data_IF_079748011570
#
_entry.id   IF_079748011570
#
_cell.length_a   1.000
_cell.length_b   1.000
_cell.length_c   1.000
_cell.angle_alpha   90.00
_cell.angle_beta   90.00
_cell.angle_gamma   90.00
#
_symmetry.space_group_name_H-M   'P 1'
#
loop_
_entity.id
_entity.type
_entity.pdbx_description
1 polymer ?
2 polymer ?
3 non-polymer ?
4 non-polymer ?
5 water ?
#
# COMPACT_ATOMS: atom_id res chain seq x y z
N UNK A 2 -9.50 11.35 -13.31
CA UNK A 2 -10.76 11.94 -12.78
C UNK A 2 -10.72 12.08 -11.25
N UNK A 3 -10.28 13.24 -10.77
CA UNK A 3 -10.23 13.52 -9.34
C UNK A 3 -11.61 13.80 -8.76
N UNK A 4 -11.89 13.24 -7.58
CA UNK A 4 -13.15 13.50 -6.87
C UNK A 4 -13.08 13.31 -5.34
N UNK A 5 -14.04 13.89 -4.59
CA UNK A 5 -13.96 13.98 -3.13
C UNK A 5 -14.05 12.67 -2.39
N UNK A 6 -13.30 12.57 -1.30
CA UNK A 6 -13.37 11.45 -0.37
C UNK A 6 -14.80 11.26 0.14
N UNK A 7 -15.24 10.03 0.20
CA UNK A 7 -16.58 9.73 0.68
C UNK A 7 -16.53 8.51 1.57
N UNK A 8 -17.51 8.40 2.46
CA UNK A 8 -17.60 7.27 3.37
C UNK A 8 -19.06 6.86 3.59
N UNK A 9 -19.25 5.58 3.87
CA UNK A 9 -20.52 5.08 4.33
C UNK A 9 -20.29 3.99 5.37
N UNK A 10 -21.02 4.06 6.47
CA UNK A 10 -20.93 3.10 7.55
C UNK A 10 -22.27 2.35 7.62
N UNK A 11 -22.22 1.08 7.98
CA UNK A 11 -23.42 0.28 8.14
C UNK A 11 -23.49 -0.24 9.58
N UNK A 12 -24.66 -0.75 9.94
CA UNK A 12 -24.90 -1.38 11.22
C UNK A 12 -23.88 -2.50 11.45
N UNK A 13 -23.34 -2.56 12.66
CA UNK A 13 -22.43 -3.62 13.06
C UNK A 13 -23.08 -4.98 12.87
N UNK A 14 -22.34 -5.92 12.32
CA UNK A 14 -22.89 -7.24 12.02
C UNK A 14 -21.97 -8.35 12.52
N UNK A 15 -22.57 -9.41 13.07
CA UNK A 15 -21.82 -10.56 13.53
C UNK A 15 -21.69 -11.57 12.41
N UNK A 16 -20.44 -11.87 12.03
CA UNK A 16 -20.14 -12.87 11.02
C UNK A 16 -18.94 -13.70 11.52
N UNK A 17 -19.21 -14.48 12.58
CA UNK A 17 -18.19 -15.14 13.40
C UNK A 17 -17.37 -14.10 14.15
N UNK A 18 -16.48 -13.40 13.47
CA UNK A 18 -15.96 -12.14 14.01
C UNK A 18 -17.02 -11.04 13.84
N UNK A 19 -16.85 -9.96 14.60
CA UNK A 19 -17.74 -8.82 14.48
C UNK A 19 -17.19 -7.83 13.46
N UNK A 20 -18.09 -7.19 12.73
CA UNK A 20 -17.70 -6.29 11.64
C UNK A 20 -18.57 -5.03 11.64
N UNK A 21 -17.94 -3.86 11.70
CA UNK A 21 -18.61 -2.63 11.32
C UNK A 21 -18.33 -2.43 9.84
N UNK A 22 -19.30 -2.75 8.96
CA UNK A 22 -19.00 -2.66 7.53
C UNK A 22 -18.88 -1.22 7.09
N UNK A 23 -18.04 -0.97 6.09
CA UNK A 23 -17.86 0.39 5.57
C UNK A 23 -17.49 0.34 4.09
N UNK A 24 -17.75 1.42 3.38
CA UNK A 24 -17.19 1.64 2.04
C UNK A 24 -16.61 3.03 2.00
N UNK A 25 -15.51 3.20 1.26
CA UNK A 25 -14.93 4.51 1.03
C UNK A 25 -14.59 4.67 -0.43
N UNK A 26 -14.40 5.93 -0.82
CA UNK A 26 -14.08 6.25 -2.20
C UNK A 26 -13.37 7.58 -2.22
N UNK A 27 -12.83 7.92 -3.38
CA UNK A 27 -12.13 9.18 -3.55
C UNK A 27 -10.96 8.97 -4.50
N UNK A 28 -10.66 10.03 -5.26
CA UNK A 28 -9.46 10.11 -6.08
C UNK A 28 -8.88 11.51 -5.96
N UNK A 29 -7.63 11.64 -5.47
CA UNK A 29 -6.77 10.53 -5.00
C UNK A 29 -7.33 9.75 -3.80
N UNK A 30 -6.77 8.57 -3.59
CA UNK A 30 -7.13 7.68 -2.50
C UNK A 30 -7.12 8.43 -1.16
N UNK A 31 -8.16 8.24 -0.35
CA UNK A 31 -8.25 9.02 0.87
C UNK A 31 -7.37 8.54 2.03
N UNK A 32 -7.17 9.43 2.99
CA UNK A 32 -6.69 9.09 4.31
C UNK A 32 -7.88 8.72 5.18
N UNK A 33 -7.75 7.63 5.94
CA UNK A 33 -8.78 7.20 6.88
C UNK A 33 -8.32 7.27 8.32
N UNK A 34 -9.29 7.53 9.19
CA UNK A 34 -9.08 7.57 10.61
C UNK A 34 -10.38 7.15 11.28
N UNK A 35 -10.29 6.27 12.26
CA UNK A 35 -11.44 5.91 13.10
C UNK A 35 -11.40 6.66 14.43
N UNK A 36 -12.58 6.99 14.93
CA UNK A 36 -12.77 7.47 16.30
C UNK A 36 -13.57 6.43 17.07
N UNK A 37 -13.23 6.22 18.35
CA UNK A 37 -14.09 5.44 19.24
C UNK A 37 -14.47 6.32 20.44
N UNK A 38 -15.76 6.55 20.64
CA UNK A 38 -16.23 7.49 21.66
C UNK A 38 -15.47 8.82 21.60
N UNK A 39 -15.24 9.32 20.37
CA UNK A 39 -14.56 10.59 20.17
C UNK A 39 -13.04 10.61 20.26
N UNK A 40 -12.41 9.51 20.66
CA UNK A 40 -10.96 9.41 20.72
C UNK A 40 -10.43 8.72 19.48
N UNK A 41 -9.29 9.18 18.99
CA UNK A 41 -8.69 8.57 17.82
C UNK A 41 -8.40 7.12 18.16
N UNK A 42 -8.81 6.21 17.28
CA UNK A 42 -8.67 4.79 17.53
C UNK A 42 -7.30 4.28 17.06
N UNK A 43 -6.61 3.62 17.97
CA UNK A 43 -5.34 2.96 17.69
C UNK A 43 -5.60 1.49 17.50
N UNK A 44 -5.46 1.05 16.25
CA UNK A 44 -5.76 -0.33 15.89
C UNK A 44 -4.82 -1.33 16.55
N UNK A 45 -5.36 -2.49 16.94
CA UNK A 45 -4.58 -3.61 17.49
C UNK A 45 -5.09 -4.90 16.83
N UNK A 46 -4.55 -6.06 17.21
CA UNK A 46 -5.03 -7.33 16.65
C UNK A 46 -6.48 -7.63 17.07
N UNK A 47 -7.00 -6.91 18.07
CA UNK A 47 -8.38 -7.08 18.52
C UNK A 47 -9.39 -6.09 17.87
N UNK A 48 -8.86 -5.11 17.15
CA UNK A 48 -9.71 -4.15 16.46
C UNK A 48 -8.91 -3.49 15.36
N UNK A 49 -9.19 -3.90 14.12
CA UNK A 49 -8.42 -3.44 12.98
C UNK A 49 -9.26 -3.32 11.72
N UNK A 50 -8.82 -2.47 10.80
CA UNK A 50 -9.47 -2.32 9.53
C UNK A 50 -9.06 -3.48 8.62
N UNK A 51 -10.06 -4.12 8.01
CA UNK A 51 -9.79 -5.14 6.99
C UNK A 51 -10.60 -4.83 5.75
N UNK A 52 -9.90 -4.70 4.62
CA UNK A 52 -10.49 -4.38 3.32
C UNK A 52 -10.74 -5.64 2.52
N UNK A 53 -11.79 -5.62 1.70
CA UNK A 53 -11.95 -6.61 0.65
C UNK A 53 -10.98 -6.26 -0.47
N UNK A 54 -10.62 -7.26 -1.25
CA UNK A 54 -9.75 -7.05 -2.40
C UNK A 54 -10.46 -6.12 -3.37
N UNK A 55 -9.74 -5.13 -3.93
CA UNK A 55 -10.42 -4.20 -4.82
C UNK A 55 -10.79 -4.84 -6.16
N UNK A 56 -11.92 -4.41 -6.72
CA UNK A 56 -12.32 -4.80 -8.06
C UNK A 56 -11.52 -3.96 -9.06
N UNK A 57 -11.23 -4.53 -10.23
CA UNK A 57 -10.25 -3.97 -11.15
C UNK A 57 -10.62 -2.62 -11.78
N UNK A 58 -11.91 -2.39 -12.01
CA UNK A 58 -12.37 -1.18 -12.72
C UNK A 58 -13.10 -0.20 -11.79
N UNK A 59 -12.58 -0.05 -10.57
CA UNK A 59 -13.27 0.67 -9.50
C UNK A 59 -12.29 1.38 -8.57
N UNK A 60 -12.72 2.50 -8.01
CA UNK A 60 -11.96 3.19 -6.96
C UNK A 60 -12.56 2.98 -5.57
N UNK A 61 -13.79 2.49 -5.53
CA UNK A 61 -14.49 2.24 -4.28
C UNK A 61 -13.86 1.05 -3.54
N UNK A 62 -13.72 1.19 -2.22
CA UNK A 62 -13.12 0.15 -1.39
C UNK A 62 -14.05 -0.18 -0.25
N UNK A 63 -14.18 -1.47 0.02
CA UNK A 63 -15.08 -1.95 1.05
C UNK A 63 -14.29 -2.69 2.13
N UNK A 64 -14.83 -2.71 3.34
CA UNK A 64 -14.21 -3.48 4.41
C UNK A 64 -14.97 -3.49 5.71
N UNK A 65 -14.28 -3.96 6.76
CA UNK A 65 -14.79 -3.99 8.13
C UNK A 65 -13.81 -3.31 9.05
N UNK A 66 -14.33 -2.61 10.06
CA UNK A 66 -13.64 -2.53 11.33
C UNK A 66 -13.97 -3.86 11.99
N UNK A 67 -12.93 -4.67 12.21
CA UNK A 67 -13.10 -6.05 12.61
C UNK A 67 -12.69 -6.27 14.05
N UNK A 68 -13.58 -6.91 14.80
CA UNK A 68 -13.35 -7.24 16.20
C UNK A 68 -13.51 -8.75 16.38
N UNK A 69 -12.39 -9.44 16.53
CA UNK A 69 -12.41 -10.91 16.63
C UNK A 69 -13.02 -11.41 17.94
N UNK A 70 -12.98 -10.60 18.99
CA UNK A 70 -13.50 -10.99 20.29
C UNK A 70 -13.87 -9.76 21.13
N UNK A 71 -14.94 -9.06 20.75
CA UNK A 71 -15.25 -7.83 21.48
C UNK A 71 -15.69 -8.08 22.91
N UNK A 72 -15.47 -7.07 23.76
CA UNK A 72 -15.92 -7.11 25.14
C UNK A 72 -16.75 -5.85 25.39
N UNK A 73 -17.20 -5.67 26.63
CA UNK A 73 -18.03 -4.53 27.00
C UNK A 73 -17.34 -3.20 26.71
N UNK A 74 -16.00 -3.15 26.78
CA UNK A 74 -15.27 -1.90 26.55
C UNK A 74 -15.25 -1.47 25.09
N UNK A 75 -15.69 -2.34 24.19
CA UNK A 75 -15.80 -2.01 22.77
C UNK A 75 -17.17 -1.44 22.40
N UNK A 76 -18.13 -1.50 23.33
CA UNK A 76 -19.45 -0.88 23.11
C UNK A 76 -19.32 0.64 23.05
N UNK A 77 -19.97 1.27 22.07
CA UNK A 77 -19.95 2.72 21.97
C UNK A 77 -20.06 3.28 20.58
N UNK A 78 -19.57 4.50 20.41
CA UNK A 78 -19.72 5.26 19.19
C UNK A 78 -18.49 5.13 18.31
N UNK A 79 -18.69 4.70 17.07
CA UNK A 79 -17.64 4.56 16.10
C UNK A 79 -17.84 5.55 14.98
N UNK A 80 -16.77 6.29 14.66
CA UNK A 80 -16.79 7.25 13.57
C UNK A 80 -15.66 6.92 12.62
N UNK A 81 -15.94 6.97 11.31
CA UNK A 81 -14.92 6.84 10.28
C UNK A 81 -14.81 8.17 9.56
N UNK A 82 -13.56 8.61 9.40
CA UNK A 82 -13.22 9.88 8.77
C UNK A 82 -12.44 9.58 7.52
N UNK A 83 -12.80 10.23 6.42
CA UNK A 83 -12.07 10.11 5.16
C UNK A 83 -11.77 11.47 4.57
N UNK A 84 -10.55 11.64 4.07
CA UNK A 84 -10.16 12.90 3.46
C UNK A 84 -9.23 12.71 2.28
N UNK A 85 -9.40 13.59 1.29
CA UNK A 85 -8.42 13.75 0.22
C UNK A 85 -8.41 15.23 -0.13
N UNK A 86 -7.61 15.64 -1.13
CA UNK A 86 -7.55 17.08 -1.40
C UNK A 86 -8.86 17.74 -1.86
N UNK A 87 -9.83 16.95 -2.32
CA UNK A 87 -11.07 17.50 -2.89
C UNK A 87 -12.31 17.37 -2.01
N UNK A 88 -12.17 16.72 -0.87
CA UNK A 88 -13.27 16.65 0.09
C UNK A 88 -12.97 15.84 1.32
N UNK A 89 -13.86 15.98 2.30
CA UNK A 89 -13.67 15.38 3.60
C UNK A 89 -15.03 14.93 4.16
N UNK A 90 -15.07 13.72 4.68
CA UNK A 90 -16.33 13.14 5.10
C UNK A 90 -16.20 12.38 6.43
N UNK A 91 -17.33 12.22 7.10
CA UNK A 91 -17.39 11.57 8.40
C UNK A 91 -18.71 10.80 8.50
N UNK A 92 -18.66 9.58 9.05
CA UNK A 92 -19.88 8.84 9.38
C UNK A 92 -19.73 8.22 10.76
N UNK A 93 -20.81 8.20 11.55
CA UNK A 93 -20.81 7.49 12.84
C UNK A 93 -22.07 6.70 13.14
N UNK A 94 -21.88 5.67 13.96
CA UNK A 94 -22.93 4.76 14.37
C UNK A 94 -22.64 4.34 15.80
N UNK A 95 -23.63 3.73 16.44
CA UNK A 95 -23.46 3.11 17.74
C UNK A 95 -23.33 1.62 17.49
N UNK A 96 -22.47 0.95 18.24
CA UNK A 96 -22.35 -0.48 18.19
C UNK A 96 -22.40 -1.08 19.60
N UNK A 97 -23.23 -2.10 19.76
CA UNK A 97 -23.33 -2.84 21.00
C UNK A 97 -22.99 -4.29 20.66
N UNK A 98 -21.93 -4.80 21.27
CA UNK A 98 -21.44 -6.16 20.97
C UNK A 98 -21.87 -7.19 22.01
N UNK A 99 -22.01 -6.77 23.27
CA UNK A 99 -22.43 -7.64 24.35
C UNK A 99 -23.96 -7.64 24.47
CA UNK B 1 -3.10 3.95 11.19
C UNK B 1 -3.58 2.50 11.22
N UNK B 2 -3.16 1.70 10.24
CA UNK B 2 -3.73 0.36 10.02
C UNK B 2 -2.84 -0.76 10.56
N UNK B 3 -3.37 -1.58 11.46
CA UNK B 3 -2.68 -2.75 12.00
C UNK B 3 -2.24 -3.73 10.92
N UNK B 4 -3.11 -4.02 9.96
CA UNK B 4 -2.78 -4.96 8.87
C UNK B 4 -1.95 -4.35 7.73
N UNK B 5 -1.99 -3.03 7.61
CA UNK B 5 -1.43 -2.38 6.43
C UNK B 5 -0.48 -1.28 6.82
N UNK B 6 0.74 -1.65 7.22
CA UNK B 6 1.71 -0.62 7.61
C UNK B 6 2.11 0.31 6.46
N UNK B 7 1.90 -0.09 5.21
CA UNK B 7 2.24 0.75 4.04
C UNK B 7 1.00 1.18 3.26
N UNK B 8 -0.15 1.19 3.93
CA UNK B 8 -1.39 1.55 3.29
C UNK B 8 -1.97 0.37 2.51
N UNK B 9 -3.16 0.60 1.96
CA UNK B 9 -3.88 -0.40 1.19
C UNK B 9 -4.22 0.18 -0.19
N UNK B 10 -3.41 -0.16 -1.18
CA UNK B 10 -3.56 0.36 -2.55
C UNK B 10 -3.67 1.88 -2.57
N UNK B 11 -2.86 2.56 -1.76
CA UNK B 11 -2.85 4.02 -1.72
C UNK B 11 -3.65 4.64 -0.59
N UNK B 12 -4.61 3.92 -0.04
CA UNK B 12 -5.33 4.40 1.14
C UNK B 12 -4.41 4.34 2.33
N UNK B 13 -4.30 5.45 3.04
CA UNK B 13 -3.40 5.54 4.19
C UNK B 13 -4.20 5.82 5.45
N UNK B 14 -3.59 5.51 6.57
CA UNK B 14 -4.19 5.74 7.86
C UNK B 14 -3.70 7.09 8.38
N UNK C 3 0.57 16.82 -9.78
CA UNK C 3 0.71 15.85 -10.91
C UNK C 3 1.98 16.05 -11.72
N UNK C 4 2.74 14.96 -11.96
CA UNK C 4 3.91 14.99 -12.84
C UNK C 4 4.36 13.57 -13.24
N UNK C 5 5.15 13.44 -14.31
CA UNK C 5 5.43 12.11 -14.86
C UNK C 5 6.21 11.17 -13.95
N UNK C 6 5.94 9.88 -14.07
CA UNK C 6 6.72 8.84 -13.40
C UNK C 6 8.16 8.91 -13.88
N UNK C 7 9.08 8.67 -12.96
CA UNK C 7 10.50 8.63 -13.28
C UNK C 7 11.16 7.49 -12.50
N UNK C 8 12.30 7.05 -12.99
CA UNK C 8 13.03 5.95 -12.39
C UNK C 8 14.51 6.08 -12.68
N UNK C 9 15.31 5.58 -11.76
CA UNK C 9 16.74 5.58 -11.90
C UNK C 9 17.30 4.34 -11.23
N UNK C 10 18.20 3.66 -11.92
CA UNK C 10 18.92 2.53 -11.34
C UNK C 10 20.37 2.92 -11.09
N UNK C 11 20.98 2.26 -10.12
CA UNK C 11 22.40 2.44 -9.80
C UNK C 11 23.07 1.09 -9.84
N UNK C 12 24.40 1.11 -9.78
CA UNK C 12 25.20 -0.11 -9.92
C UNK C 12 24.90 -1.07 -8.76
N UNK C 13 24.75 -2.35 -9.07
CA UNK C 13 24.49 -3.36 -8.04
C UNK C 13 25.61 -3.36 -7.00
N UNK C 14 25.24 -3.44 -5.72
CA UNK C 14 26.22 -3.39 -4.63
C UNK C 14 25.98 -4.52 -3.62
N UNK C 15 27.09 -5.11 -3.15
CA UNK C 15 27.08 -6.15 -2.12
C UNK C 15 27.04 -5.52 -0.73
N UNK C 16 26.08 -5.95 0.08
CA UNK C 16 25.72 -5.28 1.32
C UNK C 16 25.24 -6.33 2.33
N UNK C 17 25.97 -7.44 2.40
CA UNK C 17 25.48 -8.66 3.06
C UNK C 17 24.55 -9.38 2.09
N UNK C 18 23.38 -8.78 1.86
CA UNK C 18 22.55 -9.15 0.71
C UNK C 18 22.96 -8.27 -0.48
N UNK C 19 22.86 -8.80 -1.70
CA UNK C 19 23.09 -8.00 -2.91
C UNK C 19 21.90 -7.05 -3.18
N UNK C 20 22.21 -5.85 -3.65
CA UNK C 20 21.20 -4.81 -3.87
C UNK C 20 21.43 -4.12 -5.21
N UNK C 21 20.38 -4.07 -6.03
CA UNK C 21 20.32 -3.14 -7.15
C UNK C 21 19.60 -1.89 -6.66
N UNK C 22 20.35 -0.82 -6.34
CA UNK C 22 19.67 0.36 -5.79
C UNK C 22 18.81 1.09 -6.82
N UNK C 23 17.65 1.59 -6.40
CA UNK C 23 16.80 2.37 -7.29
C UNK C 23 16.12 3.52 -6.57
N UNK C 24 15.71 4.49 -7.38
CA UNK C 24 14.78 5.54 -6.99
C UNK C 24 13.65 5.63 -8.00
N UNK C 25 12.44 5.88 -7.51
CA UNK C 25 11.28 6.15 -8.35
C UNK C 25 10.53 7.38 -7.86
N UNK C 26 9.75 7.97 -8.74
CA UNK C 26 8.97 9.16 -8.40
C UNK C 26 7.80 9.28 -9.36
N UNK C 27 6.88 10.18 -9.04
CA UNK C 27 5.66 10.43 -9.83
C UNK C 27 4.47 10.74 -8.94
N UNK C 28 3.54 11.53 -9.46
CA UNK C 28 2.24 11.77 -8.81
C UNK C 28 1.18 11.75 -9.91
N UNK C 29 0.20 10.84 -9.82
CA UNK C 29 0.03 9.78 -8.80
C UNK C 29 1.19 8.81 -8.70
N UNK C 30 1.25 8.09 -7.59
CA UNK C 30 2.30 7.14 -7.35
C UNK C 30 2.37 6.14 -8.52
N UNK C 31 3.58 5.87 -9.01
CA UNK C 31 3.71 4.98 -10.16
C UNK C 31 3.45 3.54 -9.81
N UNK C 32 3.02 2.77 -10.80
CA UNK C 32 3.06 1.33 -10.72
C UNK C 32 4.43 0.90 -11.24
N UNK C 33 4.93 -0.23 -10.72
CA UNK C 33 6.28 -0.73 -11.01
C UNK C 33 6.29 -2.20 -11.43
N UNK C 34 7.33 -2.56 -12.17
CA UNK C 34 7.57 -3.93 -12.59
C UNK C 34 9.05 -4.11 -12.90
N UNK C 35 9.61 -5.24 -12.50
CA UNK C 35 10.97 -5.61 -12.89
C UNK C 35 10.97 -6.60 -14.06
N UNK C 36 12.01 -6.51 -14.88
CA UNK C 36 12.29 -7.51 -15.91
C UNK C 36 13.70 -8.03 -15.73
N UNK C 37 13.91 -9.30 -16.08
CA UNK C 37 15.24 -9.91 -16.15
C UNK C 37 15.40 -10.38 -17.58
N UNK C 38 16.38 -9.81 -18.28
CA UNK C 38 16.60 -10.07 -19.70
C UNK C 38 15.33 -9.89 -20.53
N UNK C 39 14.55 -8.86 -20.18
CA UNK C 39 13.33 -8.54 -20.92
C UNK C 39 12.02 -9.15 -20.44
N UNK C 40 12.08 -10.25 -19.68
CA UNK C 40 10.83 -10.90 -19.22
C UNK C 40 10.50 -10.57 -17.78
N UNK C 41 9.20 -10.57 -17.50
CA UNK C 41 8.69 -10.21 -16.19
C UNK C 41 9.43 -11.00 -15.12
N UNK C 42 9.90 -10.29 -14.09
CA UNK C 42 10.55 -10.92 -12.96
C UNK C 42 9.53 -11.10 -11.84
N UNK C 43 9.25 -12.36 -11.51
CA UNK C 43 8.29 -12.71 -10.47
C UNK C 43 9.03 -12.78 -9.15
N UNK C 44 8.63 -11.93 -8.20
CA UNK C 44 9.37 -11.83 -6.94
C UNK C 44 9.16 -13.06 -6.07
N UNK C 45 10.18 -13.39 -5.29
CA UNK C 45 10.15 -14.52 -4.37
C UNK C 45 10.86 -14.11 -3.08
N UNK C 46 10.87 -15.01 -2.10
CA UNK C 46 11.58 -14.78 -0.84
C UNK C 46 13.09 -14.57 -1.04
N UNK C 47 13.64 -15.02 -2.17
CA UNK C 47 15.06 -14.80 -2.50
C UNK C 47 15.34 -13.55 -3.36
N UNK C 48 14.32 -13.08 -4.09
CA UNK C 48 14.47 -11.93 -4.99
C UNK C 48 13.25 -11.03 -4.89
N UNK C 49 13.41 -9.87 -4.28
CA UNK C 49 12.27 -9.00 -4.03
C UNK C 49 12.63 -7.53 -3.90
N UNK C 50 11.62 -6.69 -4.11
CA UNK C 50 11.73 -5.26 -3.89
C UNK C 50 11.65 -4.91 -2.40
N UNK C 51 12.60 -4.12 -1.93
CA UNK C 51 12.58 -3.60 -0.57
C UNK C 51 12.74 -2.08 -0.58
N UNK C 52 11.72 -1.35 -0.15
CA UNK C 52 11.76 0.10 -0.07
C UNK C 52 12.37 0.55 1.25
N UNK C 53 12.98 1.73 1.21
CA UNK C 53 13.33 2.44 2.44
C UNK C 53 12.09 3.21 2.86
N UNK C 54 11.95 3.43 4.16
CA UNK C 54 10.83 4.22 4.65
C UNK C 54 10.87 5.61 4.00
N UNK C 55 9.70 6.12 3.57
CA UNK C 55 9.68 7.40 2.89
C UNK C 55 9.88 8.58 3.85
N UNK C 56 10.47 9.67 3.36
CA UNK C 56 10.62 10.90 4.14
C UNK C 56 9.35 11.74 4.03
N UNK C 57 9.13 12.58 5.02
CA UNK C 57 7.83 13.26 5.22
C UNK C 57 7.47 14.26 4.11
N UNK C 58 8.45 15.02 3.63
CA UNK C 58 8.17 16.07 2.65
C UNK C 58 8.12 15.57 1.19
N UNK C 59 8.40 14.28 0.96
CA UNK C 59 8.83 13.79 -0.35
C UNK C 59 7.89 12.78 -1.02
N UNK C 60 7.81 12.85 -2.33
CA UNK C 60 7.15 11.82 -3.15
C UNK C 60 8.15 10.77 -3.65
N UNK C 61 9.44 11.09 -3.59
CA UNK C 61 10.49 10.19 -4.06
C UNK C 61 10.51 8.96 -3.16
N UNK C 62 10.72 7.79 -3.76
CA UNK C 62 10.85 6.56 -3.00
C UNK C 62 12.15 5.90 -3.41
N UNK C 63 12.85 5.35 -2.43
CA UNK C 63 14.11 4.69 -2.67
C UNK C 63 14.05 3.24 -2.20
N UNK C 64 14.81 2.37 -2.86
CA UNK C 64 14.86 0.98 -2.45
C UNK C 64 15.96 0.17 -3.12
N UNK C 65 15.83 -1.14 -3.01
CA UNK C 65 16.72 -2.12 -3.62
C UNK C 65 15.86 -3.17 -4.28
N UNK C 66 16.35 -3.74 -5.37
CA UNK C 66 15.97 -5.10 -5.71
C UNK C 66 16.96 -5.92 -4.87
N UNK C 67 16.42 -6.64 -3.91
CA UNK C 67 17.23 -7.37 -2.97
C UNK C 67 17.32 -8.82 -3.43
N UNK C 68 18.55 -9.32 -3.58
CA UNK C 68 18.78 -10.73 -3.87
C UNK C 68 19.60 -11.33 -2.72
N UNK C 69 19.07 -12.37 -2.08
CA UNK C 69 19.70 -12.94 -0.88
C UNK C 69 20.76 -13.98 -1.25
N UNK C 70 20.42 -14.93 -2.12
CA UNK C 70 21.35 -16.01 -2.48
C UNK C 70 21.60 -16.07 -4.01
N UNK C 71 22.15 -14.99 -4.59
CA UNK C 71 22.36 -14.94 -6.03
C UNK C 71 23.57 -15.75 -6.49
N UNK C 72 23.42 -16.48 -7.60
CA UNK C 72 24.52 -17.18 -8.25
C UNK C 72 24.72 -16.60 -9.65
N UNK C 73 25.58 -17.22 -10.45
CA UNK C 73 25.81 -16.79 -11.83
C UNK C 73 24.56 -16.79 -12.73
N UNK C 74 23.54 -17.60 -12.44
CA UNK C 74 22.32 -17.58 -13.27
C UNK C 74 21.48 -16.31 -13.09
N UNK C 75 21.75 -15.54 -12.04
CA UNK C 75 21.10 -14.24 -11.82
C UNK C 75 21.85 -13.09 -12.51
N UNK C 76 22.98 -13.40 -13.17
CA UNK C 76 23.70 -12.42 -13.96
C UNK C 76 22.87 -12.11 -15.21
N UNK C 77 22.78 -10.85 -15.58
CA UNK C 77 21.98 -10.44 -16.72
C UNK C 77 21.46 -9.02 -16.64
N UNK C 78 20.50 -8.70 -17.52
CA UNK C 78 20.01 -7.34 -17.68
C UNK C 78 18.79 -7.13 -16.79
N UNK C 79 18.88 -6.20 -15.85
CA UNK C 79 17.75 -5.91 -14.97
C UNK C 79 17.10 -4.60 -15.37
N UNK C 80 15.79 -4.63 -15.58
CA UNK C 80 15.04 -3.42 -15.94
C UNK C 80 13.94 -3.13 -14.91
N UNK C 81 13.82 -1.86 -14.53
CA UNK C 81 12.73 -1.41 -13.68
C UNK C 81 11.86 -0.46 -14.49
N UNK C 82 10.56 -0.76 -14.52
CA UNK C 82 9.57 0.04 -15.24
C UNK C 82 8.78 0.81 -14.21
N UNK C 83 8.41 2.03 -14.57
CA UNK C 83 7.52 2.85 -13.75
C UNK C 83 6.57 3.58 -14.66
N UNK C 84 5.29 3.60 -14.28
CA UNK C 84 4.28 4.24 -15.08
C UNK C 84 3.22 4.88 -14.19
N UNK C 85 2.76 6.06 -14.62
CA UNK C 85 1.56 6.68 -14.07
C UNK C 85 0.89 7.38 -15.25
N UNK C 86 -0.27 8.03 -15.02
CA UNK C 86 -1.00 8.65 -16.15
C UNK C 86 -0.26 9.74 -16.93
N UNK C 87 0.82 10.29 -16.37
CA UNK C 87 1.53 11.39 -17.02
C UNK C 87 2.89 11.02 -17.61
N UNK C 88 3.30 9.76 -17.45
CA UNK C 88 4.55 9.32 -18.03
C UNK C 88 4.84 7.85 -17.81
N UNK C 89 5.63 7.29 -18.71
CA UNK C 89 6.18 5.95 -18.55
C UNK C 89 7.69 6.06 -18.65
N UNK C 90 8.38 5.29 -17.81
CA UNK C 90 9.82 5.29 -17.79
C UNK C 90 10.36 3.89 -17.51
N UNK C 91 11.62 3.68 -17.90
CA UNK C 91 12.31 2.45 -17.60
C UNK C 91 13.79 2.73 -17.45
N UNK C 92 14.45 1.90 -16.66
CA UNK C 92 15.89 2.00 -16.51
C UNK C 92 16.46 0.60 -16.45
N UNK C 93 17.59 0.41 -17.12
CA UNK C 93 18.20 -0.89 -17.28
C UNK C 93 19.65 -0.86 -16.87
N UNK C 94 20.12 -2.02 -16.46
CA UNK C 94 21.44 -2.17 -15.91
C UNK C 94 21.85 -3.62 -16.13
N UNK C 95 23.15 -3.85 -16.32
CA UNK C 95 23.69 -5.20 -16.32
C UNK C 95 24.20 -5.48 -14.91
N UNK C 96 23.91 -6.66 -14.40
CA UNK C 96 24.34 -7.05 -13.06
C UNK C 96 25.14 -8.33 -13.09
N UNK C 97 26.31 -8.30 -12.45
CA UNK C 97 27.13 -9.51 -12.26
C UNK C 97 27.23 -9.80 -10.77
N UNK C 98 26.89 -11.03 -10.39
CA UNK C 98 26.92 -11.45 -8.99
C UNK C 98 28.04 -12.48 -8.71
N UNK C 99 27.98 -13.64 -9.36
CA UNK C 99 29.05 -14.63 -9.29
C UNK C 99 29.91 -14.50 -10.55
N UNK C 100 31.08 -15.15 -10.54
CA UNK C 100 32.10 -15.00 -11.61
C UNK C 100 32.58 -13.55 -11.74
CA UNK D 1 4.09 -7.59 -7.93
C UNK D 1 5.13 -7.72 -6.81
N UNK D 2 4.84 -7.14 -5.65
CA UNK D 2 5.83 -7.08 -4.58
C UNK D 2 5.65 -8.23 -3.58
N UNK D 3 6.73 -8.95 -3.28
CA UNK D 3 6.71 -10.06 -2.33
C UNK D 3 6.45 -9.56 -0.91
N UNK D 4 7.09 -8.45 -0.53
CA UNK D 4 6.89 -7.85 0.79
C UNK D 4 5.66 -6.96 0.90
N UNK D 5 5.09 -6.52 -0.23
CA UNK D 5 4.05 -5.50 -0.21
C UNK D 5 2.82 -5.89 -1.02
N UNK D 6 2.02 -6.85 -0.53
CA UNK D 6 0.89 -7.35 -1.33
C UNK D 6 -0.21 -6.31 -1.58
N UNK D 7 -0.22 -5.23 -0.80
CA UNK D 7 -1.19 -4.15 -0.99
C UNK D 7 -0.52 -2.82 -1.39
N UNK D 8 0.69 -2.92 -1.96
CA UNK D 8 1.41 -1.76 -2.45
C UNK D 8 2.23 -1.10 -1.36
N UNK D 9 2.99 -0.09 -1.76
CA UNK D 9 3.83 0.65 -0.84
C UNK D 9 3.49 2.13 -0.93
N UNK D 10 2.67 2.61 0.01
CA UNK D 10 2.16 3.98 0.00
C UNK D 10 1.65 4.36 -1.38
N UNK D 11 0.86 3.46 -1.98
CA UNK D 11 0.22 3.74 -3.26
C UNK D 11 0.94 3.19 -4.47
N UNK D 12 2.23 2.95 -4.37
CA UNK D 12 2.99 2.33 -5.46
C UNK D 12 2.59 0.88 -5.55
N UNK D 13 2.07 0.48 -6.70
CA UNK D 13 1.58 -0.88 -6.91
C UNK D 13 2.52 -1.63 -7.82
N UNK D 14 2.52 -2.95 -7.69
CA UNK D 14 3.31 -3.80 -8.58
C UNK D 14 2.46 -4.20 -9.77
X LIG E 1 -2.10 -5.90 20.28
X LIG E 1 -2.03 -5.93 18.85
X LIG E 1 -3.30 -6.67 20.81
X LIG E 1 -3.08 -8.08 20.63
X LIG F 1 -5.50 -11.77 8.76
X LIG F 1 -5.10 -11.47 10.11
X LIG F 1 -6.77 -10.99 8.46
X LIG F 1 -7.82 -11.39 9.35
X LIG G 1 -12.28 11.64 23.79
X LIG G 1 -13.46 12.44 23.76
X LIG G 1 -11.04 12.49 24.06
X LIG G 1 -9.99 12.16 23.13
X LIG H 1 -5.12 10.38 9.01
X LIG H 1 -4.68 11.62 9.25
X LIG H 1 -6.21 10.18 8.47
X LIG H 1 -4.20 9.26 9.42
X LIG H 1 -4.51 8.00 8.78
X LIG I 1 0.19 5.74 6.70
X LIG I 1 0.69 5.51 8.00
X LIG I 1 0.01 4.38 6.06
X LIG I 1 -1.26 3.87 6.42
X LIG J 1 9.56 4.29 -21.43
X LIG J 1 9.36 5.31 -22.40
X LIG J 1 8.67 3.08 -21.69
X LIG J 1 8.80 2.16 -20.60
X LIG K 1 18.81 3.75 -3.13
X LIG K 1 19.18 2.86 -2.08
X LIG K 1 19.32 5.16 -2.84
X LIG K 1 20.22 5.65 -3.85
X LIG L 1 4.65 -0.33 -16.36
X LIG L 1 4.30 -1.51 -17.09
X LIG L 1 5.01 -0.67 -14.92
X LIG L 1 3.87 -1.17 -14.22
X LIG M 1 16.21 -12.32 -23.81
X LIG M 1 15.79 -10.98 -24.07
X LIG M 1 17.74 -12.47 -23.91
X LIG M 1 18.26 -11.79 -25.08
X LIG N 1 1.83 -4.56 -13.02
X LIG N 1 1.21 -4.31 -14.17
X LIG N 1 2.01 -5.68 -12.58
X LIG N 1 2.34 -3.36 -12.27
X LIG N 1 2.69 -3.72 -10.92
X LIG O 1 -0.67 -5.26 -6.62
X LIG O 1 -0.77 -4.47 -7.82
X LIG O 1 -0.28 -4.36 -5.44
X LIG O 1 1.13 -4.04 -5.46
#
# INVERSE_FOLDING_TARGET
NVSFPASVQLHTAVEMHHWCIPFSVDGQPAPSLRWLFNGSVLNETSFIFTEFLEPAANETVRHGCLRLNQPTHVNNGNYTLLAANPFGQASASIMAAFMDNP
GFFLYPHGFYGIVC
NVSFPASVQLHTAVEMHHWCIPFSVDGQPAPSLRWLFNGSVLNETSFIFTEFLEPAANETVRHGCLRLNQPTHVNNGNYTLLAANPFGQASASIMAAFMDNP
GFFLYPHGFYGIVC
EDO C1 O1 C2 O2
EDO C1 O1 C2 O2
EDO C1 O1 C2 O2
GM1 C1 N1 O1 C2 N2
EDO C1 O1 C2 O2
EDO C1 O1 C2 O2
EDO C1 O1 C2 O2
EDO C1 O1 C2 O2
EDO C1 O1 C2 O2
GM1 C1 N1 O1 C2 N2
EDO C1 O1 C2 O2
#
